data_IF_231579352054
#
_entry.id   IF_231579352054
#
_cell.length_a   1.000
_cell.length_b   1.000
_cell.length_c   1.000
_cell.angle_alpha   90.00
_cell.angle_beta   90.00
_cell.angle_gamma   90.00
#
_symmetry.space_group_name_H-M   'P 1'
#
loop_
_entity.id
_entity.type
_entity.pdbx_description
1 polymer ?
#
# COMPACT_ATOMS: atom_id res chain seq x y z
N UNK A 1 5.21 -7.99 32.68
CA UNK A 1 5.14 -9.39 31.78
C UNK A 1 5.79 -8.32 30.27
N UNK A 2 6.86 -8.78 29.69
CA UNK A 2 7.50 -8.52 28.55
C UNK A 2 6.09 -9.10 27.44
N UNK A 3 5.54 -7.61 26.58
CA UNK A 3 4.69 -8.72 25.35
C UNK A 3 5.45 -9.66 24.46
N UNK A 4 5.03 -10.21 24.41
CA UNK A 4 5.29 -11.24 23.40
C UNK A 4 5.14 -10.96 22.07
N UNK A 5 4.58 -9.90 21.89
CA UNK A 5 4.52 -8.97 20.34
C UNK A 5 5.86 -9.14 19.74
N UNK A 6 6.58 -9.52 19.09
CA UNK A 6 7.79 -9.38 18.30
C UNK A 6 7.64 -8.02 17.61
N UNK A 7 8.98 -7.79 17.98
CA UNK A 7 9.19 -6.62 17.06
C UNK A 7 8.99 -4.98 17.60
N UNK A 8 8.36 -4.91 18.00
CA UNK A 8 8.36 -3.27 18.65
C UNK A 8 8.85 -3.58 20.33
N UNK A 9 10.11 -2.62 19.96
CA UNK A 9 10.72 -2.17 20.70
C UNK A 9 10.21 -0.44 20.84
N UNK A 10 9.32 -0.41 22.09
CA UNK A 10 8.24 0.82 22.36
C UNK A 10 9.27 1.95 22.81
N UNK A 11 10.67 1.90 22.26
CA UNK A 11 11.90 2.69 22.19
C UNK A 11 12.16 2.97 20.73
N UNK A 12 11.76 1.72 20.01
CA UNK A 12 12.35 2.20 18.35
C UNK A 12 11.09 2.56 17.99
N UNK A 13 11.15 3.92 17.11
CA UNK A 13 10.66 4.87 16.79
C UNK A 13 10.51 3.86 14.63
N UNK A 14 11.54 3.52 14.29
CA UNK A 14 11.57 3.11 12.93
C UNK A 14 12.08 1.83 13.69
N UNK A 15 11.72 0.77 11.79
CA UNK A 15 12.82 -0.46 12.03
C UNK A 15 13.06 -0.02 10.12
N UNK A 16 14.76 -0.52 9.47
CA UNK A 16 15.10 -0.70 8.48
C UNK A 16 14.53 -1.57 7.62
N UNK A 17 13.78 -1.37 6.58
CA UNK A 17 12.95 -2.46 6.25
C UNK A 17 13.55 -3.21 4.95
N UNK A 18 14.37 -2.01 4.01
CA UNK A 18 15.39 -2.73 2.65
C UNK A 18 15.69 -1.62 2.18
N UNK A 19 17.22 -1.88 1.96
CA UNK A 19 17.96 -1.09 1.08
C UNK A 19 18.02 -1.65 -0.28
N UNK A 20 17.58 -1.06 -1.59
CA UNK A 20 17.75 -1.28 -3.02
C UNK A 20 18.53 -0.37 -3.54
N UNK A 21 19.11 -0.72 -4.64
CA UNK A 21 19.96 -0.74 -5.21
C UNK A 21 19.82 1.20 -6.15
N UNK A 22 18.90 0.38 -6.85
CA UNK A 22 17.99 1.42 -7.38
C UNK A 22 16.12 1.41 -7.40
N UNK A 23 15.30 2.33 -7.42
CA UNK A 23 15.85 3.33 -8.31
C UNK A 23 16.77 4.32 -7.46
N UNK A 24 17.40 5.14 -8.13
CA UNK A 24 18.32 6.20 -7.43
C UNK A 24 18.35 7.35 -7.94
N UNK A 25 19.04 8.80 -7.18
CA UNK A 25 18.70 9.88 -8.01
C UNK A 25 20.09 10.16 -8.04
N UNK A 26 20.46 11.45 -8.43
CA UNK A 26 21.90 12.06 -9.34
C UNK A 26 22.71 12.81 -8.43
N UNK A 27 21.61 13.41 -7.16
CA UNK A 27 21.78 14.43 -6.18
C UNK A 27 20.94 15.01 -4.95
N UNK A 28 19.59 14.92 -5.25
CA UNK A 28 18.58 15.57 -4.21
C UNK A 28 18.07 13.91 -4.35
N UNK A 29 17.91 13.99 -2.54
CA UNK A 29 16.97 12.71 -1.82
C UNK A 29 15.27 13.18 -1.72
N UNK A 30 14.82 12.08 -2.32
CA UNK A 30 13.28 12.18 -2.47
C UNK A 30 13.04 11.66 -1.29
N UNK A 31 11.90 12.21 -0.20
CA UNK A 31 11.22 11.58 0.79
C UNK A 31 9.63 11.44 0.78
N UNK A 32 9.21 10.10 0.38
CA UNK A 32 7.84 9.76 0.53
C UNK A 32 7.38 8.69 1.62
N UNK A 33 6.45 9.00 2.51
CA UNK A 33 5.57 8.95 3.09
C UNK A 33 4.66 7.95 2.68
N UNK A 34 4.80 6.39 2.54
CA UNK A 34 3.98 5.66 1.70
C UNK A 34 3.22 5.12 2.72
N UNK A 35 1.78 5.38 2.83
CA UNK A 35 0.77 4.35 3.47
C UNK A 35 0.08 3.65 1.96
N UNK A 36 -1.03 2.59 3.15
CA UNK A 36 -1.78 1.72 2.32
C UNK A 36 -2.46 1.30 3.08
N UNK A 37 -3.57 0.90 2.64
CA UNK A 37 -4.51 0.05 3.33
C UNK A 37 -5.64 0.60 4.69
N UNK A 38 -5.65 1.75 4.50
CA UNK A 38 -6.05 2.36 5.68
C UNK A 38 -7.11 2.66 6.39
N UNK A 39 -7.91 1.87 5.06
CA UNK A 39 -9.49 1.40 5.40
C UNK A 39 -10.09 1.97 6.80
N UNK A 40 -9.89 3.30 6.38
CA UNK A 40 -11.32 4.50 7.28
C UNK A 40 -12.24 4.40 7.25
N UNK A 41 -12.40 3.93 8.64
CA UNK A 41 -14.28 3.40 8.81
C UNK A 41 -14.63 4.28 9.88
N UNK A 42 -16.38 4.85 9.74
CA UNK A 42 -17.01 6.02 10.43
C UNK A 42 -17.59 5.64 11.61
N UNK A 43 -17.78 3.87 11.61
CA UNK A 43 -18.35 2.84 12.78
C UNK A 43 -17.40 1.94 12.20
N UNK A 44 -16.99 1.22 12.97
CA UNK A 44 -16.40 -0.04 13.01
C UNK A 44 -15.58 -1.23 13.95
N UNK A 45 -15.83 -2.07 13.91
CA UNK A 45 -15.41 -3.38 15.29
C UNK A 45 -13.84 -4.02 14.62
N UNK A 46 -12.83 -3.76 16.02
CA UNK A 46 -11.98 -5.03 15.49
C UNK A 46 -12.39 -6.28 14.56
N UNK A 47 -11.59 -6.61 13.64
CA UNK A 47 -11.53 -7.69 13.23
C UNK A 47 -10.34 -8.64 13.45
N UNK A 48 -10.50 -10.08 13.12
CA UNK A 48 -8.83 -10.73 13.04
C UNK A 48 -7.72 -9.90 12.09
N UNK A 49 -8.08 -9.31 11.21
CA UNK A 49 -7.33 -9.06 10.24
C UNK A 49 -7.28 -7.08 10.10
N UNK A 50 -8.29 -6.43 10.37
CA UNK A 50 -7.93 -4.92 10.62
C UNK A 50 -8.67 -4.61 12.24
N UNK A 51 -8.36 -3.42 12.37
CA UNK A 51 -8.51 -2.49 13.80
C UNK A 51 -9.41 -1.27 13.05
N UNK A 52 -10.75 -2.10 12.37
CA UNK A 52 -11.49 -0.60 12.18
C UNK A 52 -11.63 0.57 12.99
N UNK A 53 -12.07 0.21 14.12
CA UNK A 53 -12.72 0.90 15.42
C UNK A 53 -11.54 1.81 15.43
N UNK A 54 -10.32 2.31 14.38
CA UNK A 54 -8.70 2.89 15.28
C UNK A 54 -8.44 3.57 13.67
N UNK A 55 -8.86 3.05 12.79
CA UNK A 55 -8.26 3.63 11.37
C UNK A 55 -8.04 4.91 11.50
N UNK A 56 -9.29 5.96 11.85
CA UNK A 56 -9.19 7.51 11.69
C UNK A 56 -7.66 7.90 12.59
N UNK A 57 -8.05 6.99 13.90
CA UNK A 57 -6.30 7.55 14.83
C UNK A 57 -5.26 7.46 14.45
N UNK A 58 -5.29 5.72 13.81
CA UNK A 58 -3.84 5.48 12.98
C UNK A 58 -3.58 6.30 11.61
N UNK A 59 -4.61 6.86 10.77
CA UNK A 59 -4.02 7.99 10.21
C UNK A 59 -3.73 9.10 10.25
N UNK A 60 -4.07 9.39 11.33
CA UNK A 60 -4.36 10.85 11.71
C UNK A 60 -2.25 10.66 12.77
N UNK A 61 -2.25 10.04 13.34
CA UNK A 61 -0.79 9.72 13.81
C UNK A 61 0.39 9.90 12.34
N UNK A 62 -0.07 8.85 11.17
CA UNK A 62 0.61 8.68 10.92
C UNK A 62 1.06 9.76 9.61
N UNK A 63 0.02 10.79 9.89
CA UNK A 63 0.31 12.44 9.09
C UNK A 63 0.69 13.36 10.27
N UNK A 64 0.62 13.04 11.44
CA UNK A 64 1.49 13.89 12.22
C UNK A 64 3.29 13.12 11.96
N UNK A 65 3.27 12.28 12.43
CA UNK A 65 4.74 11.33 12.06
C UNK A 65 5.44 12.13 10.98
N UNK A 66 4.84 11.84 9.63
CA UNK A 66 5.28 11.78 8.00
C UNK A 66 5.64 13.55 7.79
N UNK A 67 4.90 14.25 9.28
CA UNK A 67 4.79 16.17 8.86
C UNK A 67 6.93 16.08 9.80
N UNK A 68 6.52 15.07 11.08
CA UNK A 68 7.64 15.59 11.60
C UNK A 68 9.12 15.03 10.95
N UNK A 69 8.89 14.32 9.89
CA UNK A 69 9.85 13.56 8.93
C UNK A 69 10.49 14.93 7.46
N UNK A 70 9.80 15.81 7.46
CA UNK A 70 9.82 16.66 6.69
C UNK A 70 9.93 15.91 4.63
N UNK A 71 8.80 15.22 4.70
CA UNK A 71 8.11 14.18 3.73
C UNK A 71 7.96 15.28 2.53
N UNK A 72 8.34 14.71 1.48
CA UNK A 72 8.28 15.83 0.11
C UNK A 72 7.01 15.07 -0.49
N UNK A 73 5.97 14.28 -0.45
CA UNK A 73 4.66 13.51 -0.69
C UNK A 73 4.52 12.29 0.45
N UNK A 74 2.70 12.80 0.36
CA UNK A 74 2.06 11.48 0.71
C UNK A 74 1.37 10.97 -0.13
N UNK A 75 1.88 9.36 -0.32
CA UNK A 75 1.37 8.63 -0.97
C UNK A 75 0.69 7.32 -0.74
N UNK A 76 -0.59 7.08 -1.12
CA UNK A 76 -1.67 5.81 -0.91
C UNK A 76 -1.51 4.80 -1.76
N UNK A 77 -1.32 3.99 -1.47
CA UNK A 77 -1.46 2.85 -2.28
C UNK A 77 -2.75 2.03 -2.30
N UNK A 78 -3.95 2.96 -2.03
CA UNK A 78 -4.77 2.51 -2.05
C UNK A 78 -5.86 1.87 -1.08
N UNK A 79 -6.82 1.37 -0.83
CA UNK A 79 -7.85 0.82 0.44
C UNK A 79 -7.89 2.10 0.86
N UNK A 80 -8.33 3.79 0.71
CA UNK A 80 -8.35 4.76 1.69
C UNK A 80 -9.58 4.56 2.52
N UNK A 81 -10.29 4.24 2.61
CA UNK A 81 -12.09 3.68 2.84
C UNK A 81 -12.32 2.54 3.50
N UNK A 82 -13.11 2.04 4.17
CA UNK A 82 -13.37 0.63 4.77
C UNK A 82 -14.26 0.13 3.60
N UNK A 83 -15.58 0.61 3.46
CA UNK A 83 -16.15 0.01 2.30
C UNK A 83 -16.76 1.15 0.97
N UNK A 84 -16.47 2.45 0.91
CA UNK A 84 -16.29 3.37 -0.15
C UNK A 84 -17.45 3.85 0.09
N UNK A 85 -17.96 4.40 1.60
CA UNK A 85 -18.77 5.23 1.48
C UNK A 85 -18.68 6.53 1.47
N UNK A 86 -19.47 7.53 0.72
CA UNK A 86 -18.64 8.78 1.58
C UNK A 86 -18.53 10.10 2.39
N UNK A 87 -19.17 8.89 3.73
CA UNK A 87 -18.72 9.25 4.97
C UNK A 87 -17.26 8.55 5.57
N UNK A 88 -17.00 7.90 5.16
CA UNK A 88 -15.97 7.55 4.88
C UNK A 88 -14.78 8.42 4.51
N UNK A 89 -15.45 8.70 3.30
CA UNK A 89 -13.80 9.18 2.56
C UNK A 89 -14.01 10.96 3.19
N UNK A 90 -15.18 11.40 3.78
CA UNK A 90 -15.26 12.29 4.49
C UNK A 90 -14.21 12.21 5.24
N UNK A 91 -14.17 11.60 6.33
CA UNK A 91 -13.53 11.36 7.67
C UNK A 91 -12.00 11.11 7.10
N UNK A 92 -11.77 10.29 6.09
CA UNK A 92 -10.49 10.13 5.74
C UNK A 92 -9.83 11.41 5.34
N UNK A 93 -10.41 12.63 4.74
CA UNK A 93 -10.42 13.65 3.80
C UNK A 93 -9.74 14.71 5.24
N UNK A 94 -10.88 14.32 6.41
CA UNK A 94 -10.44 15.24 7.85
C UNK A 94 -9.21 14.59 8.39
N UNK A 95 -8.82 13.59 8.44
CA UNK A 95 -7.74 13.03 9.29
C UNK A 95 -6.61 13.36 8.36
N UNK A 96 -6.29 13.40 6.80
CA UNK A 96 -5.12 14.49 6.19
C UNK A 96 -5.34 15.60 5.99
N UNK A 97 -6.31 16.05 6.31
CA UNK A 97 -6.07 17.97 6.48
C UNK A 97 -4.83 18.51 6.97
N UNK A 98 -4.53 17.82 7.91
CA UNK A 98 -3.30 18.31 8.81
C UNK A 98 -1.74 17.79 7.90
N UNK A 99 -1.87 17.41 6.72
CA UNK A 99 -0.34 16.82 6.05
C UNK A 99 0.10 18.52 5.67
N UNK A 100 1.37 18.45 5.87
CA UNK A 100 1.98 19.25 5.49
C UNK A 100 2.69 19.17 3.59
N UNK A 101 2.72 17.39 3.68
CA UNK A 101 3.23 17.32 2.28
C UNK A 101 2.01 16.64 1.00
N UNK A 102 2.07 17.25 0.27
CA UNK A 102 0.98 17.24 -1.00
C UNK A 102 0.48 15.89 -1.10
N UNK A 103 -0.58 15.38 -0.96
CA UNK A 103 -1.31 13.66 -0.82
C UNK A 103 -0.98 13.29 -2.45
N UNK A 104 -0.73 11.72 -3.01
CA UNK A 104 -1.33 11.65 -4.34
C UNK A 104 -1.96 9.84 -3.49
N UNK A 105 -2.79 9.50 -4.43
CA UNK A 105 -3.50 8.45 -3.87
C UNK A 105 -3.98 7.53 -5.32
N UNK A 106 -3.37 5.96 -5.54
CA UNK A 106 -4.30 5.35 -6.18
C UNK A 106 -5.40 4.77 -5.94
N UNK A 107 -6.88 4.14 -6.71
CA UNK A 107 -7.70 3.72 -5.81
C UNK A 107 -7.19 2.18 -5.55
N UNK A 108 -7.63 1.70 -4.26
CA UNK A 108 -8.35 0.34 -3.73
C UNK A 108 -9.23 -0.21 -4.38
N UNK A 109 -9.26 -1.21 -4.42
CA UNK A 109 -10.92 -2.10 -4.71
C UNK A 109 -12.41 -1.76 -3.80
N UNK A 110 -11.42 -1.32 -2.46
CA UNK A 110 -12.81 -0.58 -1.70
C UNK A 110 -13.19 0.79 -2.26
N UNK A 111 -12.31 1.67 -2.52
CA UNK A 111 -12.29 2.91 -3.00
C UNK A 111 -13.74 3.26 -4.41
N UNK A 112 -13.50 2.31 -5.17
CA UNK A 112 -14.46 2.89 -6.11
C UNK A 112 -15.87 1.35 -6.18
N UNK A 113 -17.20 1.95 -6.98
CA UNK A 113 -17.98 1.17 -7.42
C UNK A 113 -18.05 -0.03 -7.67
N UNK A 114 -18.47 -1.02 -6.95
CA UNK A 114 -18.75 -2.75 -7.45
C UNK A 114 -20.15 -2.92 -7.64
N UNK A 115 -20.31 -3.70 -8.40
CA UNK A 115 -21.67 -4.38 -9.39
C UNK A 115 -22.86 -4.81 -7.98
N UNK A 116 -21.72 -5.26 -6.79
CA UNK A 116 -22.86 -5.52 -5.69
C UNK A 116 -22.37 -5.33 -4.68
N UNK A 117 -22.35 -3.72 -4.24
CA UNK A 117 -22.23 -2.82 -3.38
C UNK A 117 -23.95 -2.79 -3.22
N UNK A 118 -24.39 -2.79 -1.78
CA UNK A 118 -25.66 -2.49 -1.91
C UNK A 118 -25.45 -0.83 -1.68
N UNK A 119 -24.54 0.03 -1.75
CA UNK A 119 -24.88 1.13 -1.45
C UNK A 119 -23.98 1.79 -2.48
N UNK A 120 -24.06 3.91 -2.64
CA UNK A 120 -23.61 4.20 -3.74
C UNK A 120 -21.82 4.98 -3.45
N UNK A 121 -21.17 3.72 -3.88
CA UNK A 121 -19.89 4.70 -3.66
C UNK A 121 -19.33 5.71 -4.94
N UNK A 122 -18.37 6.75 -4.50
CA UNK A 122 -18.31 7.68 -5.65
C UNK A 122 -17.85 7.54 -6.91
N UNK A 123 -18.12 7.95 -7.91
CA UNK A 123 -17.50 7.05 -9.07
C UNK A 123 -15.76 7.56 -9.09
N UNK A 124 -14.84 6.81 -9.77
CA UNK A 124 -13.67 7.21 -10.13
C UNK A 124 -13.28 8.32 -10.73
N UNK A 125 -13.88 8.90 -11.42
CA UNK A 125 -13.72 10.40 -11.98
C UNK A 125 -13.68 11.41 -10.17
N UNK A 126 -14.48 11.43 -8.88
CA UNK A 126 -14.33 11.78 -8.15
C UNK A 126 -13.17 11.99 -7.37
N UNK A 127 -12.88 10.76 -7.29
CA UNK A 127 -11.41 9.94 -6.65
C UNK A 127 -10.39 10.81 -7.40
N UNK A 128 -10.54 10.50 -8.75
CA UNK A 128 -9.25 11.10 -9.45
C UNK A 128 -9.00 12.37 -9.12
N UNK A 129 -9.91 13.39 -8.95
CA UNK A 129 -10.15 14.96 -9.25
C UNK A 129 -9.99 15.00 -7.49
N UNK A 130 -9.64 14.53 -6.64
CA UNK A 130 -9.58 14.71 -5.20
C UNK A 130 -8.39 14.45 -5.02
N UNK A 131 -7.46 13.27 -5.55
CA UNK A 131 -6.57 12.54 -4.48
C UNK A 131 -5.61 12.54 -5.46
N UNK A 132 -5.34 12.91 -6.88
CA UNK A 132 -3.96 12.97 -8.36
C UNK A 132 -5.00 13.60 -8.98
N UNK A 133 -3.78 13.48 -10.19
CA UNK A 133 -3.51 14.78 -11.40
C UNK A 133 -4.63 14.20 -12.36
N UNK A 134 -5.23 13.17 -12.50
CA UNK A 134 -6.14 12.06 -13.16
C UNK A 134 -5.49 10.67 -12.71
N UNK A 135 -6.09 9.53 -13.38
CA UNK A 135 -6.05 8.69 -13.47
C UNK A 135 -6.11 7.99 -14.96
N UNK A 136 -4.58 7.07 -15.35
CA UNK A 136 -3.56 7.16 -14.44
C UNK A 136 -2.63 8.70 -14.82
N UNK A 137 -1.80 8.68 -13.96
CA UNK A 137 -1.20 9.75 -13.96
C UNK A 137 0.68 9.90 -13.47
N UNK A 138 1.28 10.29 -13.82
CA UNK A 138 2.33 10.63 -13.50
C UNK A 138 2.97 12.02 -13.02
N UNK A 139 3.42 12.38 -12.02
CA UNK A 139 3.45 13.21 -11.10
C UNK A 139 5.59 13.40 -10.73
N UNK A 140 5.72 14.52 -11.53
CA UNK A 140 7.56 14.49 -10.45
C UNK A 140 7.21 15.22 -9.23
N UNK A 141 8.26 14.08 -8.45
CA UNK A 141 8.81 14.55 -6.94
C UNK A 141 10.28 15.22 -7.02
N UNK A 142 10.92 15.75 -6.92
CA UNK A 142 12.22 16.07 -7.35
C UNK A 142 12.59 15.27 -8.70
N UNK A 143 13.41 14.45 -8.60
CA UNK A 143 14.15 13.83 -10.00
C UNK A 143 13.21 12.54 -10.05
N UNK A 144 12.38 12.24 -9.17
CA UNK A 144 11.58 10.78 -9.04
C UNK A 144 10.27 11.03 -10.18
N UNK A 145 9.78 10.06 -11.18
CA UNK A 145 8.43 9.89 -11.55
C UNK A 145 7.79 9.26 -10.94
N UNK A 146 6.78 9.62 -9.83
CA UNK A 146 5.50 9.14 -9.52
C UNK A 146 4.60 8.84 -10.39
N UNK A 147 4.40 7.38 -10.97
CA UNK A 147 3.41 6.75 -11.97
C UNK A 147 2.37 6.27 -11.05
N UNK A 148 1.32 6.59 -10.95
CA UNK A 148 0.21 5.47 -10.59
C UNK A 148 -0.60 5.22 -11.88
N UNK A 149 -1.29 4.07 -10.93
CA UNK A 149 -2.31 3.23 -12.27
C UNK A 149 -3.62 3.14 -11.15
N UNK A 150 -4.53 2.90 -12.15
CA UNK A 150 -5.95 1.86 -11.54
C UNK A 150 -5.63 0.91 -11.39
N UNK A 151 -5.49 -0.29 -10.51
CA UNK A 151 -5.46 -1.25 -10.44
C UNK A 151 -7.09 -2.28 -10.18
N UNK A 152 -7.89 -1.17 -9.66
CA UNK A 152 -9.45 -1.22 -9.21
C UNK A 152 -10.09 -1.07 -9.80
N UNK A 153 -10.12 -2.32 -11.56
CA UNK A 153 -11.19 -2.38 -12.36
C UNK A 153 -11.13 -3.51 -12.98
N UNK A 154 -12.17 -3.92 -14.14
CA UNK A 154 -11.68 -4.82 -14.55
C UNK A 154 -11.69 -5.12 -16.67
N UNK A 155 -11.50 -5.29 -17.43
CA UNK A 155 -11.61 -5.08 -18.73
C UNK A 155 -12.83 -4.60 -19.21
N UNK A 156 -13.73 -4.33 -18.40
CA UNK A 156 -15.10 -3.92 -18.69
C UNK A 156 -15.58 -2.27 -17.82
N UNK A 157 -14.58 -2.35 -17.01
CA UNK A 157 -14.40 -1.11 -16.32
C UNK A 157 -14.97 -1.08 -15.22
N UNK A 158 -16.20 -1.88 -14.57
CA UNK A 158 -16.70 -2.20 -13.47
C UNK A 158 -15.98 -3.00 -12.66
N UNK A 159 -15.59 -3.17 -11.30
CA UNK A 159 -15.40 -3.87 -10.53
C UNK A 159 -16.45 -4.84 -10.10
N UNK A 160 -16.53 -6.12 -10.60
CA UNK A 160 -17.62 -7.39 -9.96
C UNK A 160 -17.13 -7.68 -8.51
N UNK A 161 -16.12 -7.55 -7.98
CA UNK A 161 -16.08 -8.20 -6.61
C UNK A 161 -15.15 -7.28 -5.80
N UNK A 162 -14.47 -7.57 -4.67
CA UNK A 162 -14.04 -6.87 -4.00
C UNK A 162 -11.96 -6.84 -3.83
N UNK A 163 -11.76 -8.19 -4.37
CA UNK A 163 -10.92 -8.76 -4.37
C UNK A 163 -9.44 -9.14 -5.23
N UNK A 164 -10.05 -8.71 -6.76
CA UNK A 164 -8.96 -8.41 -7.16
C UNK A 164 -9.25 -7.81 -8.37
N UNK A 165 -8.22 -7.19 -9.21
CA UNK A 165 -8.81 -6.75 -10.00
C UNK A 165 -7.26 -6.35 -11.16
N UNK A 166 -7.21 -5.37 -12.23
CA UNK A 166 -6.34 -5.67 -13.25
C UNK A 166 -6.03 -4.33 -13.73
N UNK A 167 -4.69 -3.81 -14.28
CA UNK A 167 -4.69 -2.34 -15.37
C UNK A 167 -4.76 -3.01 -16.50
N UNK A 168 -5.91 -1.77 -16.86
CA UNK A 168 -6.76 -1.92 -18.24
C UNK A 168 -5.54 -1.75 -19.57
N UNK A 169 -6.15 -2.16 -20.63
CA UNK A 169 -5.49 -2.11 -22.16
C UNK A 169 -4.84 -0.68 -21.93
N UNK A 170 -5.60 0.08 -22.20
CA UNK A 170 -5.79 1.88 -22.12
C UNK A 170 -4.45 2.14 -21.27
N UNK A 171 -4.57 1.72 -20.01
CA UNK A 171 -3.60 2.05 -19.11
C UNK A 171 -2.47 1.78 -19.05
N UNK A 172 -2.19 0.45 -19.73
CA UNK A 172 -0.91 -0.37 -20.21
C UNK A 172 -0.36 0.41 -21.36
N UNK A 173 -1.46 0.90 -22.75
CA UNK A 173 -0.51 2.02 -23.74
C UNK A 173 -0.18 2.94 -23.22
N UNK A 174 -0.67 3.92 -21.80
CA UNK A 174 -0.55 4.99 -21.61
C UNK A 174 0.94 4.90 -20.57
N UNK A 175 1.03 3.80 -20.19
CA UNK A 175 2.17 3.31 -19.34
C UNK A 175 3.77 3.33 -20.33
N UNK A 176 3.38 2.58 -21.19
CA UNK A 176 4.55 2.73 -22.01
C UNK A 176 4.83 3.73 -22.77
N UNK A 177 4.03 4.62 -23.03
CA UNK A 177 4.61 5.79 -23.48
C UNK A 177 5.33 6.83 -22.59
N UNK A 178 4.70 6.62 -21.27
CA UNK A 178 5.20 7.07 -20.06
C UNK A 178 6.45 6.98 -19.62
N UNK A 179 6.33 5.32 -19.69
CA UNK A 179 7.63 4.90 -18.94
C UNK A 179 9.00 5.24 -20.07
N UNK A 180 8.53 5.23 -21.12
CA UNK A 180 9.43 5.43 -22.43
C UNK A 180 9.96 7.17 -22.46
N UNK A 181 9.45 7.77 -21.35
CA UNK A 181 10.35 9.23 -20.93
C UNK A 181 10.13 9.40 -19.58
N UNK A 182 10.55 8.57 -18.63
CA UNK A 182 10.40 8.60 -17.46
C UNK A 182 12.11 8.60 -17.10
N UNK A 183 12.70 9.10 -16.37
CA UNK A 183 14.16 9.18 -15.74
C UNK A 183 14.60 8.03 -14.76
N UNK A 184 13.87 8.22 -13.53
CA UNK A 184 13.68 8.07 -12.16
C UNK A 184 12.49 7.22 -11.94
N UNK A 185 11.74 6.05 -12.06
CA UNK A 185 10.38 5.58 -12.20
C UNK A 185 10.15 4.91 -11.13
N UNK A 186 9.22 5.06 -10.38
CA UNK A 186 8.53 4.83 -9.11
C UNK A 186 6.52 4.43 -9.32
N UNK A 187 6.57 3.08 -9.56
CA UNK A 187 5.53 2.87 -10.10
C UNK A 187 4.38 2.73 -9.33
N UNK A 188 3.73 2.76 -9.03
CA UNK A 188 2.27 2.39 -7.54
C UNK A 188 0.55 1.96 -8.26
N UNK A 189 0.74 0.44 -7.67
CA UNK A 189 -0.87 0.26 -7.87
C UNK A 189 -1.05 -0.55 -6.98
N UNK A 190 -2.17 -0.66 -6.59
CA UNK A 190 -3.26 -1.50 -5.52
C UNK A 190 -3.05 -2.88 -5.24
N UNK A 191 -2.95 -3.82 -6.45
CA UNK A 191 -2.85 -5.12 -6.34
C UNK A 191 -2.15 -5.63 -6.97
N UNK A 192 -1.71 -6.82 -6.02
CA UNK A 192 -0.32 -7.31 -6.39
C UNK A 192 0.10 -8.04 -7.64
N UNK A 193 0.81 -7.88 -8.52
CA UNK A 193 1.18 -8.58 -9.82
C UNK A 193 1.70 -9.98 -9.90
N UNK A 194 3.34 -9.67 -9.01
CA UNK A 194 3.93 -11.12 -8.32
C UNK A 194 2.79 -11.52 -6.98
N UNK A 195 3.18 -12.65 -6.95
CA UNK A 195 2.20 -13.71 -5.71
C UNK A 195 3.55 -13.60 -4.46
N UNK A 196 2.89 -14.11 -3.52
CA UNK A 196 3.41 -14.52 -2.31
C UNK A 196 3.32 -16.35 -1.73
N UNK A 197 3.86 -16.77 -2.58
CA UNK A 197 3.80 -18.41 -2.46
C UNK A 197 3.89 -18.79 -1.12
N UNK A 198 4.95 -18.18 -0.49
CA UNK A 198 5.09 -18.39 1.27
C UNK A 198 3.91 -17.81 2.00
N UNK A 199 3.07 -17.61 1.62
CA UNK A 199 1.84 -17.17 2.17
C UNK A 199 0.61 -17.86 2.06
N UNK A 200 0.51 -18.75 0.60
CA UNK A 200 -0.18 -19.37 -0.15
C UNK A 200 -0.15 -20.65 0.52
N UNK A 201 1.24 -21.19 0.71
CA UNK A 201 1.74 -22.33 1.25
C UNK A 201 0.96 -22.59 2.34
N UNK A 202 0.98 -21.66 3.48
CA UNK A 202 0.66 -21.71 4.92
C UNK A 202 -1.08 -21.91 4.79
N UNK A 203 -1.32 -21.62 4.09
CA UNK A 203 -3.18 -21.69 4.15
C UNK A 203 -3.92 -21.94 2.97
N UNK A 204 -3.60 -23.46 2.21
CA UNK A 204 -3.88 -23.55 0.75
C UNK A 204 -5.35 -23.63 0.36
N UNK A 205 -5.70 -23.88 1.56
CA UNK A 205 -7.59 -23.29 1.70
C UNK A 205 -7.99 -22.31 1.58
N UNK A 206 -7.72 -21.38 1.04
CA UNK A 206 -8.05 -19.54 0.98
C UNK A 206 -7.89 -19.52 -0.45
N UNK A 207 -8.49 -18.93 -1.19
CA UNK A 207 -8.12 -18.20 -2.20
C UNK A 207 -7.15 -17.29 -2.41
N UNK A 208 -5.95 -17.73 -2.32
CA UNK A 208 -5.04 -16.36 -2.24
C UNK A 208 -4.96 -15.78 -3.86
N UNK A 209 -5.36 -16.59 -4.84
CA UNK A 209 -5.06 -15.99 -6.19
C UNK A 209 -5.89 -15.15 -6.71
N UNK A 210 -7.27 -15.00 -5.94
CA UNK A 210 -8.24 -13.98 -5.77
C UNK A 210 -7.74 -12.55 -5.37
N UNK A 211 -6.85 -12.98 -4.54
CA UNK A 211 -6.36 -11.62 -3.87
C UNK A 211 -4.70 -10.82 -4.33
N UNK A 212 -5.02 -10.80 -5.88
CA UNK A 212 -3.68 -10.45 -6.83
C UNK A 212 -4.54 -9.63 -7.93
N UNK A 213 -3.58 -9.24 -8.65
CA UNK A 213 -3.63 -8.72 -10.32
C UNK A 213 -3.89 -10.11 -10.92
N UNK A 214 -5.09 -9.91 -11.64
CA UNK A 214 -5.96 -11.03 -12.07
C UNK A 214 -5.03 -11.68 -13.57
N UNK A 215 -4.44 -10.59 -14.40
CA UNK A 215 -3.60 -10.49 -15.57
C UNK A 215 -2.64 -10.11 -15.32
N UNK A 216 -1.77 -10.74 -14.66
CA UNK A 216 -0.19 -9.43 -15.00
C UNK A 216 0.56 -9.46 -15.47
N UNK A 217 0.34 -10.41 -16.79
CA UNK A 217 1.52 -10.62 -18.13
C UNK A 217 1.91 -9.88 -18.60
N UNK A 218 0.94 -8.98 -18.89
CA UNK A 218 1.78 -7.54 -20.22
C UNK A 218 1.81 -6.52 -18.84
N UNK A 219 1.30 -6.69 -18.19
CA UNK A 219 1.94 -5.69 -16.38
C UNK A 219 3.46 -5.94 -16.87
N UNK A 220 3.60 -6.97 -16.27
CA UNK A 220 5.19 -7.19 -15.73
C UNK A 220 5.99 -6.95 -16.99
N UNK A 221 5.12 -8.02 -18.29
CA UNK A 221 6.14 -7.33 -19.27
C UNK A 221 6.54 -6.48 -19.65
N UNK A 222 5.75 -5.21 -19.81
CA UNK A 222 6.11 -3.90 -19.69
C UNK A 222 6.76 -3.28 -18.60
N UNK A 223 6.69 -3.39 -17.12
CA UNK A 223 7.62 -2.98 -16.59
C UNK A 223 9.44 -3.68 -16.77
N UNK A 224 9.17 -5.14 -16.97
CA UNK A 224 11.02 -5.44 -17.40
C UNK A 224 11.18 -4.62 -18.76
N UNK A 225 10.32 -4.76 -19.75
CA UNK A 225 10.69 -3.75 -21.26
C UNK A 225 11.18 -2.56 -21.33
N UNK A 226 11.14 -1.83 -20.08
CA UNK A 226 11.60 -0.62 -19.25
C UNK A 226 12.50 -0.20 -18.05
N UNK A 227 13.05 -1.72 -18.04
CA UNK A 227 13.82 -1.88 -16.59
C UNK A 227 13.19 -0.55 -15.69
N UNK A 228 11.72 -1.26 -15.21
CA UNK A 228 11.70 -0.78 -13.91
C UNK A 228 11.96 -1.40 -13.12
N UNK A 229 12.40 -0.50 -11.51
CA UNK A 229 13.51 -0.69 -10.57
C UNK A 229 12.41 -1.52 -9.51
N UNK A 230 11.63 -0.63 -9.40
CA UNK A 230 10.76 -0.77 -8.01
C UNK A 230 8.91 -0.42 -8.12
N UNK A 231 8.63 -1.40 -8.00
CA UNK A 231 6.72 -1.33 -7.80
C UNK A 231 6.24 -1.42 -6.62
N UNK A 232 5.54 -0.32 -6.15
CA UNK A 232 4.52 -0.71 -4.99
C UNK A 232 3.21 -0.88 -4.92
N UNK A 233 2.70 -1.68 -4.08
CA UNK A 233 1.87 -2.44 -4.22
C UNK A 233 1.08 -2.26 -2.61
N UNK A 234 -0.46 -2.61 -2.24
CA UNK A 234 -1.05 -2.70 -0.79
C UNK A 234 -1.58 -3.97 -0.67
N UNK A 235 -3.10 -3.72 -1.00
CA UNK A 235 -4.00 -5.03 -0.54
C UNK A 235 -3.96 -6.22 0.03
N UNK A 236 -2.65 -6.88 0.24
CA UNK A 236 -2.31 -8.01 0.99
C UNK A 236 -2.46 -8.02 2.31
N UNK A 237 -2.04 -6.62 3.14
CA UNK A 237 -1.74 -6.46 4.39
C UNK A 237 -0.63 -7.06 5.02
N UNK A 238 0.53 -7.97 4.22
CA UNK A 238 1.46 -8.54 4.51
C UNK A 238 2.72 -7.39 3.83
N UNK A 239 3.42 -6.46 5.16
CA UNK A 239 4.58 -5.86 4.46
C UNK A 239 5.78 -6.96 3.83
N UNK A 240 6.15 -7.16 2.88
CA UNK A 240 7.16 -7.89 1.92
C UNK A 240 7.89 -7.74 0.70
N UNK A 241 8.96 -7.78 0.53
CA UNK A 241 9.82 -7.87 -1.15
C UNK A 241 9.70 -8.90 -1.79
N UNK A 242 9.33 -8.68 -3.00
CA UNK A 242 9.41 -9.64 -4.59
C UNK A 242 10.27 -9.42 -5.15
N UNK A 243 11.07 -10.06 -5.44
CA UNK A 243 12.02 -9.69 -6.17
C UNK A 243 12.03 -10.60 -7.56
N UNK A 244 12.25 -10.13 -8.63
CA UNK A 244 11.91 -11.23 -9.72
C UNK A 244 12.49 -10.30 -11.32
N UNK A 245 13.42 -10.91 -12.32
CA UNK A 245 13.61 -9.98 -13.47
C UNK A 245 14.20 -8.79 -13.48
N UNK A 246 14.92 -8.18 -12.16
CA UNK A 246 15.25 -6.79 -12.23
C UNK A 246 14.35 -5.94 -11.04
N UNK A 247 12.84 -6.29 -11.61
CA UNK A 247 11.86 -5.71 -10.47
C UNK A 247 11.82 -5.84 -9.20
N UNK A 248 11.85 -5.38 -8.40
CA UNK A 248 11.45 -5.42 -6.87
C UNK A 248 9.95 -4.81 -6.98
N UNK A 249 9.19 -6.02 -6.02
CA UNK A 249 8.07 -5.48 -5.74
C UNK A 249 7.65 -5.42 -4.36
N UNK A 250 7.37 -4.27 -3.58
CA UNK A 250 6.95 -3.87 -2.29
C UNK A 250 5.77 -4.30 -1.84
N UNK A 251 5.18 -5.22 -0.95
CA UNK A 251 4.28 -4.56 -0.25
C UNK A 251 3.53 -3.93 0.74
N UNK A 252 3.36 -3.39 0.94
CA UNK A 252 3.32 -1.78 1.90
C UNK A 252 2.34 -2.65 3.26
N UNK A 253 3.16 -2.17 4.18
CA UNK A 253 2.31 -2.70 5.37
C UNK A 253 1.11 -1.95 5.12
N UNK A 254 0.10 -2.76 5.31
CA UNK A 254 -1.67 -1.99 5.58
C UNK A 254 -1.32 -1.51 7.15
N UNK A 255 -1.81 0.25 7.21
CA UNK A 255 -2.14 1.11 8.32
C UNK A 255 -3.60 0.35 9.30
N UNK A 256 -4.37 -0.46 8.74
CA UNK A 256 -5.28 -0.69 9.44
C UNK A 256 -4.80 -2.24 9.79
N UNK A 257 -3.79 -2.42 9.69
CA UNK A 257 -3.48 -4.41 10.22
C UNK A 257 -2.12 -4.58 10.69
N UNK A 258 -1.99 -5.48 11.70
CA UNK A 258 -0.16 -5.49 12.23
C UNK A 258 0.20 -5.47 11.05
N UNK A 259 1.87 -4.87 11.50
CA UNK A 259 2.01 -4.10 12.08
C UNK A 259 1.65 -2.37 12.39
N UNK A 260 0.05 -2.00 11.35
CA UNK A 260 -0.07 -0.74 11.93
C UNK A 260 1.02 0.21 11.55
N UNK A 261 1.55 0.09 10.55
CA UNK A 261 2.68 0.56 9.84
C UNK A 261 2.38 1.61 8.92
N UNK A 262 3.83 2.64 8.35
CA UNK A 262 3.64 2.75 6.75
C UNK A 262 5.29 2.81 6.23
N UNK A 263 5.67 3.03 5.13
CA UNK A 263 6.43 2.97 4.78
C UNK A 263 7.42 4.30 4.51
N UNK A 264 8.52 4.57 5.16
CA UNK A 264 9.30 6.14 4.45
C UNK A 264 9.87 5.36 4.12
N UNK A 265 9.74 6.16 2.42
CA UNK A 265 10.54 5.83 1.17
C UNK A 265 11.76 6.80 0.87
N UNK A 266 13.14 6.95 0.81
CA UNK A 266 14.07 7.67 0.75
C UNK A 266 14.62 7.29 -0.76
N UNK A 267 14.54 7.84 -1.69
CA UNK A 267 15.45 7.91 -2.79
C UNK A 267 16.37 8.62 -2.96
N UNK A 268 17.94 8.11 -2.75
CA UNK A 268 19.08 8.75 -3.00
C UNK A 268 19.95 8.07 -4.16
N UNK A 269 21.65 9.07 -3.69
CA UNK A 269 22.52 9.21 -5.04
C UNK A 269 22.79 7.24 -4.61
N UNK A 270 22.80 6.83 -3.20
CA UNK A 270 22.85 5.11 -3.31
C UNK A 270 21.83 3.92 -3.39
N UNK A 271 20.57 4.72 -3.57
CA UNK A 271 19.48 4.04 -4.14
C UNK A 271 18.41 4.61 -2.68
N UNK A 272 17.29 3.54 -2.75
CA UNK A 272 16.05 3.57 -2.44
C UNK A 272 16.29 2.72 -0.60
N UNK A 273 16.14 3.47 0.68
CA UNK A 273 15.97 3.24 1.44
C UNK A 273 14.29 3.03 1.72
N UNK A 274 13.89 2.22 2.75
CA UNK A 274 12.88 1.93 3.14
C UNK A 274 12.84 1.42 4.71
N UNK A 275 12.40 2.38 5.44
CA UNK A 275 11.87 1.97 6.55
C UNK A 275 10.24 2.16 6.96
N UNK A 276 10.52 0.93 7.96
CA UNK A 276 8.88 0.76 8.66
C UNK A 276 8.84 1.49 9.75
N UNK A 277 7.65 1.99 9.36
CA UNK A 277 7.16 3.05 10.84
C UNK A 277 6.43 2.81 11.29
N UNK A 278 6.31 2.35 12.58
CA UNK A 278 4.60 2.19 13.58
C UNK A 278 4.37 2.96 13.58
N UNK A 279 3.10 3.29 13.53
CA UNK A 279 1.98 4.17 14.26
C UNK A 279 0.64 3.93 15.02
N UNK A 280 1.06 2.14 15.45
CA UNK A 280 0.22 1.98 16.68
C UNK A 280 1.01 2.09 17.50
N UNK A 281 0.38 2.42 18.72
CA UNK A 281 0.73 2.45 20.17
C UNK A 281 1.41 0.83 20.93
N UNK A 282 2.21 0.62 21.69
CA UNK A 282 1.91 -0.98 22.46
C UNK A 282 0.54 -1.53 22.32
N UNK A 283 -0.47 -1.22 22.87
CA UNK A 283 -1.56 -1.54 23.01
C UNK A 283 -2.73 -1.86 21.97
N UNK A 284 -2.05 -0.70 20.87
CA UNK A 284 -3.12 -1.18 19.18
C UNK A 284 -2.52 -2.50 18.98
N UNK A 285 -1.14 -2.26 18.54
CA UNK A 285 -0.17 -3.60 18.62
C UNK A 285 -0.10 -4.58 18.72
N UNK A 286 -0.57 -4.61 20.44
CA UNK A 286 -0.67 -5.85 20.56
C UNK A 286 -2.42 -6.65 20.34
N UNK A 287 -2.87 -6.05 20.38
CA UNK A 287 -4.62 -5.85 20.26
C UNK A 287 -5.34 -6.60 18.83
N UNK A 288 -4.10 -5.88 17.43
CA UNK A 288 -4.12 -6.25 16.37
C UNK A 288 -3.40 -7.45 16.00
N UNK A 289 -2.22 -7.91 17.01
CA UNK A 289 -1.55 -8.75 16.83
C UNK A 289 -2.54 -10.25 17.55
N UNK A 290 -2.87 -10.17 18.46
CA UNK A 290 -3.84 -11.30 19.51
C UNK A 290 -4.97 -11.34 18.40
N UNK A 291 -5.82 -10.54 17.58
CA UNK A 291 -6.81 -10.86 16.96
C UNK A 291 -6.68 -11.63 15.99
N UNK A 292 -5.42 -11.32 14.93
CA UNK A 292 -4.95 -12.30 14.00
C UNK A 292 -4.90 -13.64 14.46
N UNK A 293 -4.15 -13.54 15.85
CA UNK A 293 -3.52 -14.86 16.17
C UNK A 293 -4.65 -16.06 16.80
N UNK A 294 -5.85 -15.10 16.74
CA UNK A 294 -7.31 -15.81 17.31
C UNK A 294 -7.79 -15.76 15.87
N UNK A 295 -7.87 -15.35 14.78
CA UNK A 295 -8.27 -16.02 13.60
C UNK A 295 -8.22 -17.12 13.19
N UNK A 296 -8.96 -17.03 11.92
CA UNK A 296 -8.66 -18.40 11.52
C UNK A 296 -7.21 -18.68 10.47
N UNK A 297 -7.48 -19.79 9.56
CA UNK A 297 -6.13 -20.21 9.29
C UNK A 297 -5.33 -19.17 8.71
N UNK A 298 -6.00 -18.74 7.67
CA UNK A 298 -5.57 -17.86 6.67
C UNK A 298 -4.87 -16.05 7.62
N UNK A 299 -5.51 -16.26 8.57
CA UNK A 299 -4.90 -14.74 9.70
C UNK A 299 -3.98 -15.20 10.17
N UNK A 300 -3.96 -16.45 10.79
CA UNK A 300 -2.96 -16.70 10.91
C UNK A 300 -1.33 -16.95 10.26
N UNK A 301 -1.78 -17.47 9.04
CA UNK A 301 -0.66 -18.05 8.29
C UNK A 301 0.17 -16.20 7.38
N UNK A 302 -1.03 -15.22 7.38
CA UNK A 302 -0.25 -13.57 7.32
C UNK A 302 0.30 -13.33 8.17
N UNK A 303 -0.34 -13.34 9.65
CA UNK A 303 0.40 -13.23 10.88
C UNK A 303 1.89 -13.71 11.11
N UNK A 304 2.10 -14.81 10.80
CA UNK A 304 3.23 -15.94 10.69
C UNK A 304 3.96 -15.47 9.57
N UNK A 305 3.95 -15.24 8.04
CA UNK A 305 4.65 -14.81 7.58
C UNK A 305 5.27 -13.28 7.60
N UNK A 306 4.55 -12.27 8.42
CA UNK A 306 4.58 -11.17 8.74
C UNK A 306 5.22 -10.54 9.87
N UNK A 307 5.45 -11.68 10.84
CA UNK A 307 6.22 -11.99 11.83
C UNK A 307 7.94 -12.08 11.87
N UNK A 308 7.62 -13.29 10.36
CA UNK A 308 9.04 -14.10 9.81
C UNK A 308 9.90 -12.82 8.96
N UNK A 309 9.01 -11.94 7.87
CA UNK A 309 9.68 -10.65 7.30
C UNK A 309 9.88 -9.93 8.42
N UNK A 310 9.56 -9.56 9.68
CA UNK A 310 9.66 -8.52 10.66
C UNK A 310 11.22 -8.86 11.20
N UNK A 311 11.45 -10.25 11.81
CA UNK A 311 12.37 -11.29 12.15
C UNK A 311 13.59 -11.01 11.70
N UNK A 312 13.33 -11.23 10.17
CA UNK A 312 14.44 -10.88 8.96
C UNK A 312 15.38 -10.01 9.07
N UNK A 313 14.62 -9.06 9.40
CA UNK A 313 15.02 -7.63 9.08
C UNK A 313 16.82 -7.27 9.42
N UNK A 314 17.46 -6.53 9.05
CA UNK A 314 18.76 -5.72 9.81
C UNK A 314 18.29 -5.06 10.49
N UNK A 315 18.82 -5.11 11.90
CA UNK A 315 18.77 -4.57 13.26
C UNK A 315 19.81 -3.86 13.53
#
# INVERSE_FOLDING_TARGET
>A
MRSDVPFLDPDSLTTPFAHLSDPRTDGETVRIALLSDTHVAVDGEATPRKAFHRTGELLERAVEDANGRDVDRLVLAGDLTKDGHPDEFALFEERVEGADAPLLAVPGNHDVPKENDDHETPPLSRFARRYAPGLPFRHRVGPVDLIGLNSAETPDGVLSGVHHGQVSTDQLDWLDRTLGRAETPLVVVHHNPLSLPQVADRAADWPWHVYRHADPTSFLRLLDDHDVPLLITGHQHVPSLRHENGLTQVIAPALASYPLSYLLVEIGVRGTDLTLVPVGMTGDLTESYENAAAGEAHHRAMLSYTDETLRSLPF
#
